data_IF_183114497094
#
_entry.id   IF_183114497094
#
_cell.length_a   1.000
_cell.length_b   1.000
_cell.length_c   1.000
_cell.angle_alpha   90.00
_cell.angle_beta   90.00
_cell.angle_gamma   90.00
#
_symmetry.space_group_name_H-M   'P 1'
#
loop_
_entity.id
_entity.type
_entity.pdbx_description
1 polymer ?
#
# COMPACT_ATOMS: atom_id res chain seq x y z
N UNK A 1 11.79 -13.18 1.25
CA UNK A 1 11.26 -12.51 0.25
C UNK A 1 11.30 -11.13 0.29
N UNK A 2 11.19 -10.36 0.83
CA UNK A 2 10.91 -8.61 0.98
C UNK A 2 12.75 -8.68 0.89
N UNK A 3 14.10 -8.99 1.64
CA UNK A 3 14.81 -8.75 1.80
C UNK A 3 15.86 -8.87 0.16
N UNK A 4 15.13 -9.63 -0.38
CA UNK A 4 15.80 -9.78 -2.00
C UNK A 4 15.68 -8.51 -2.92
N UNK A 5 14.33 -7.97 -2.75
CA UNK A 5 14.27 -6.77 -3.45
C UNK A 5 15.28 -5.28 -2.69
N UNK A 6 15.65 -5.69 -1.31
CA UNK A 6 16.36 -4.64 -0.98
C UNK A 6 17.65 -4.13 -1.33
N UNK A 7 18.24 -5.34 -2.11
CA UNK A 7 19.46 -5.33 -2.61
C UNK A 7 19.96 -5.23 -4.29
N UNK A 8 18.70 -5.43 -4.57
CA UNK A 8 18.85 -5.45 -6.18
C UNK A 8 18.83 -4.20 -6.73
N UNK A 9 19.23 -3.25 -6.18
CA UNK A 9 18.73 -1.55 -7.15
C UNK A 9 17.28 -1.26 -7.79
N UNK A 10 16.51 -2.19 -7.63
CA UNK A 10 15.01 -1.87 -8.37
C UNK A 10 14.32 -1.10 -7.16
N UNK A 11 13.54 0.09 -7.75
CA UNK A 11 12.72 0.67 -7.09
C UNK A 11 11.60 -0.07 -6.85
N UNK A 12 11.30 -0.11 -5.29
CA UNK A 12 10.15 -1.40 -5.12
C UNK A 12 9.24 -0.54 -4.01
N UNK A 13 8.22 -1.11 -3.90
CA UNK A 13 7.08 -0.55 -2.72
C UNK A 13 6.42 -1.62 -2.40
N UNK A 14 6.47 -2.14 -0.85
CA UNK A 14 5.62 -2.75 -0.22
C UNK A 14 4.59 -2.61 0.39
N UNK A 15 3.37 -3.00 0.09
CA UNK A 15 2.06 -2.73 0.12
C UNK A 15 1.57 -3.29 1.25
N UNK A 16 0.82 -3.07 2.73
CA UNK A 16 0.61 -4.01 3.87
C UNK A 16 -0.66 -3.91 4.06
N UNK A 17 -1.90 -4.20 3.40
CA UNK A 17 -3.35 -3.52 3.79
C UNK A 17 -3.71 -4.89 4.61
N UNK A 18 -4.36 -4.46 5.76
CA UNK A 18 -5.31 -5.36 6.85
C UNK A 18 -6.02 -6.08 6.01
N UNK A 19 -7.33 -6.62 6.82
CA UNK A 19 -8.78 -7.61 6.55
C UNK A 19 -8.80 -6.96 4.96
N UNK A 20 -8.55 -7.82 4.08
CA UNK A 20 -9.32 -7.54 2.75
C UNK A 20 -11.00 -7.69 2.89
N UNK A 21 -11.64 -6.78 2.58
CA UNK A 21 -12.88 -6.81 1.72
C UNK A 21 -13.61 -6.29 0.78
N UNK A 22 -14.43 -7.30 0.58
CA UNK A 22 -15.24 -6.88 -0.64
C UNK A 22 -16.57 -5.57 -1.16
N UNK A 23 -17.15 -5.00 -2.22
CA UNK A 23 -17.60 -3.54 -1.91
C UNK A 23 -17.10 -2.70 -3.45
N UNK A 24 -17.86 -1.72 -3.89
CA UNK A 24 -18.04 -0.72 -4.51
C UNK A 24 -16.93 0.39 -4.07
N UNK A 25 -16.08 0.91 -5.17
CA UNK A 25 -14.65 2.07 -5.17
C UNK A 25 -15.52 3.00 -4.20
N UNK A 26 -14.45 3.48 -2.78
CA UNK A 26 -15.00 4.49 -2.44
C UNK A 26 -13.95 5.98 -2.88
N UNK A 27 -12.79 5.18 -3.17
CA UNK A 27 -11.50 6.02 -3.23
C UNK A 27 -11.24 7.04 -2.45
N UNK A 28 -11.79 6.24 -0.74
CA UNK A 28 -10.95 7.44 0.52
C UNK A 28 -10.31 5.78 0.98
N UNK A 29 -9.36 6.11 1.61
CA UNK A 29 -8.45 5.59 2.12
C UNK A 29 -6.91 6.05 2.68
N UNK A 30 -6.84 5.95 3.59
CA UNK A 30 -5.24 6.61 4.35
C UNK A 30 -3.73 5.72 4.08
N UNK A 31 -3.36 6.38 3.96
CA UNK A 31 -1.71 5.77 4.30
C UNK A 31 -0.71 6.01 4.99
N UNK A 32 0.29 5.37 5.14
CA UNK A 32 1.70 5.52 6.18
C UNK A 32 2.81 4.91 5.70
N UNK A 33 3.86 6.10 5.01
CA UNK A 33 5.34 5.26 4.49
C UNK A 33 6.25 5.01 6.04
N UNK A 34 6.41 3.95 6.23
CA UNK A 34 7.19 3.60 7.15
C UNK A 34 6.81 3.90 8.34
N UNK A 35 5.76 3.91 8.70
CA UNK A 35 5.05 3.84 9.90
C UNK A 35 3.75 3.37 10.33
N UNK A 36 3.37 2.83 11.34
CA UNK A 36 2.08 2.08 11.50
C UNK A 36 1.05 3.30 11.28
N UNK A 37 0.11 2.55 11.07
CA UNK A 37 -1.37 3.00 10.37
C UNK A 37 -2.35 3.02 11.91
N UNK A 38 -2.95 3.88 12.40
CA UNK A 38 -3.95 3.49 13.43
C UNK A 38 -5.21 3.39 12.79
N UNK A 39 -6.16 2.81 13.93
CA UNK A 39 -7.03 1.62 13.65
C UNK A 39 -7.26 1.20 11.67
N UNK A 40 -6.51 0.89 11.43
CA UNK A 40 -6.08 0.08 10.28
C UNK A 40 -6.88 -1.49 10.45
N UNK A 41 -8.49 -1.27 9.96
CA UNK A 41 -9.61 -2.61 10.30
C UNK A 41 -9.30 -3.34 8.99
N UNK A 42 -9.82 -2.92 7.87
CA UNK A 42 -9.75 -2.85 6.01
C UNK A 42 -9.46 -2.44 5.65
N UNK A 43 -9.58 -3.07 4.17
CA UNK A 43 -9.55 -2.20 3.04
C UNK A 43 -10.55 -2.73 1.89
N UNK A 44 -10.96 -1.89 1.22
CA UNK A 44 -12.17 -2.71 -0.27
C UNK A 44 -10.64 -3.14 -0.95
N UNK A 45 -10.79 -4.03 -1.62
CA UNK A 45 -10.27 -5.00 -2.58
C UNK A 45 -9.70 -3.68 -3.83
N UNK A 46 -11.30 -2.79 -3.87
CA UNK A 46 -10.94 -2.10 -5.34
C UNK A 46 -10.27 -0.56 -5.07
N UNK A 47 -10.38 -0.35 -3.95
CA UNK A 47 -9.50 0.89 -3.09
C UNK A 47 -7.78 0.82 -3.12
N UNK A 48 -7.22 -0.65 -2.45
CA UNK A 48 -6.42 -1.53 -2.49
C UNK A 48 -5.89 -1.18 -4.28
N UNK A 49 -6.83 -1.85 -4.77
CA UNK A 49 -6.15 -1.67 -6.54
C UNK A 49 -6.00 -0.36 -7.46
N UNK A 50 -6.71 0.45 -6.73
CA UNK A 50 -7.02 2.28 -6.99
C UNK A 50 -5.60 2.50 -6.74
N UNK A 51 -5.04 2.63 -5.74
CA UNK A 51 -4.30 2.89 -4.94
C UNK A 51 -2.39 2.45 -5.28
N UNK A 52 -2.63 0.75 -5.57
CA UNK A 52 -1.95 0.20 -6.54
C UNK A 52 -1.43 0.97 -7.88
N UNK A 53 -2.62 0.96 -8.38
CA UNK A 53 -2.28 1.66 -9.91
C UNK A 53 -1.52 3.08 -9.72
N UNK A 54 -2.04 3.69 -8.63
CA UNK A 54 -1.78 5.36 -8.59
C UNK A 54 0.01 5.15 -7.90
N UNK A 55 0.39 4.28 -7.48
CA UNK A 55 1.82 4.24 -6.62
C UNK A 55 3.08 3.76 -7.69
N UNK A 56 2.37 3.15 -8.89
CA UNK A 56 3.51 2.63 -9.61
C UNK A 56 4.35 4.44 -10.66
N UNK A 57 3.74 5.22 -10.20
CA UNK A 57 4.81 6.57 -10.92
C UNK A 57 4.62 7.43 -9.61
N UNK A 58 4.81 6.74 -8.39
CA UNK A 58 5.18 7.62 -7.46
C UNK A 58 6.07 7.12 -6.65
N UNK A 59 7.63 7.87 -7.29
CA UNK A 59 8.15 8.08 -7.04
C UNK A 59 8.91 8.08 -5.54
N UNK A 60 7.67 8.75 -4.49
CA UNK A 60 7.63 8.98 -2.70
C UNK A 60 7.51 7.59 -2.10
N UNK A 61 6.95 6.42 -3.26
CA UNK A 61 6.68 4.74 -2.38
C UNK A 61 7.89 4.31 -2.71
N UNK A 62 8.99 4.77 -3.17
CA UNK A 62 10.06 3.72 -3.72
C UNK A 62 10.58 3.70 -2.12
N UNK A 63 11.07 2.33 -2.36
CA UNK A 63 12.29 1.33 -1.17
C UNK A 63 11.28 1.99 0.00
N UNK A 64 10.03 2.48 -0.02
CA UNK A 64 9.02 2.13 1.29
C UNK A 64 8.19 1.38 1.57
N UNK A 65 7.50 1.06 2.85
CA UNK A 65 7.08 0.26 3.34
C UNK A 65 5.48 1.20 3.63
N UNK A 66 3.90 0.50 2.76
CA UNK A 66 3.42 1.40 2.69
C UNK A 66 2.21 0.65 3.45
N UNK A 67 1.61 1.23 4.46
CA UNK A 67 0.49 0.93 5.40
C UNK A 67 -0.70 1.53 4.75
N UNK A 68 -1.64 0.55 4.25
CA UNK A 68 -2.77 0.93 3.83
C UNK A 68 -4.49 1.06 4.76
N UNK A 69 -5.28 1.94 4.63
CA UNK A 69 -6.35 1.36 5.53
C UNK A 69 -7.64 2.00 4.77
N UNK A 70 -8.84 1.73 4.52
CA UNK A 70 -9.76 2.39 4.39
C UNK A 70 -10.11 3.51 5.73
#
# INVERSE_FOLDING_TARGET
MEELGRKSGIDWTVIRPPRLTDGAKTGTYRVAYNQPLSQARGILRTDLADYMIQSISDSASFQTIVNISN
#
